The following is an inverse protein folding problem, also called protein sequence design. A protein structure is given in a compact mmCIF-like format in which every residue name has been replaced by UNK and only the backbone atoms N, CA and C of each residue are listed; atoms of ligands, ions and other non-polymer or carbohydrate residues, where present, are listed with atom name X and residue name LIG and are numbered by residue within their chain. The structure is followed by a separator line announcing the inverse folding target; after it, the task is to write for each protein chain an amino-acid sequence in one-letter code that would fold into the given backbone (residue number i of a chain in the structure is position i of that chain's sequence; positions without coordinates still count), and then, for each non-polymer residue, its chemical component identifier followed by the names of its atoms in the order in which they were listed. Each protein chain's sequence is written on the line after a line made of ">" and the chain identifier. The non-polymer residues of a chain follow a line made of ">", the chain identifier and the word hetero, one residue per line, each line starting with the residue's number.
data_IF_725107860835
#
_entry.id   IF_725107860835
#
_cell.length_a   1.000
_cell.length_b   1.000
_cell.length_c   1.000
_cell.angle_alpha   90.00
_cell.angle_beta   90.00
_cell.angle_gamma   90.00
#
_symmetry.space_group_name_H-M   'P 1'
#
loop_
_entity.id
_entity.type
_entity.pdbx_description
1 polymer ?
#
# COMPACT_ATOMS: atom_id res chain seq x y z
N UNK A 1 39.54 -41.47 7.14
CA UNK A 1 38.97 -41.52 5.92
C UNK A 1 37.48 -41.63 5.73
N UNK A 2 37.53 -43.25 6.60
CA UNK A 2 36.43 -43.51 6.18
C UNK A 2 34.69 -43.42 6.34
N UNK A 3 35.03 -42.18 7.57
CA UNK A 3 34.15 -41.68 8.28
C UNK A 3 33.82 -40.25 7.84
N UNK A 4 34.48 -39.53 6.98
CA UNK A 4 34.42 -38.31 6.10
C UNK A 4 33.87 -38.24 4.81
N UNK A 5 33.79 -39.84 4.21
CA UNK A 5 33.34 -40.83 2.91
C UNK A 5 31.65 -40.70 3.70
N UNK A 6 31.99 -41.16 4.74
CA UNK A 6 30.03 -41.75 4.91
C UNK A 6 29.47 -40.46 5.40
N UNK A 7 30.39 -39.06 6.02
CA UNK A 7 29.38 -37.84 6.05
C UNK A 7 28.96 -37.17 4.29
N UNK A 8 30.25 -37.16 3.60
CA UNK A 8 29.93 -36.93 2.33
C UNK A 8 28.26 -37.46 1.48
N UNK A 9 28.58 -38.68 1.66
CA UNK A 9 27.32 -39.53 0.89
C UNK A 9 25.93 -39.14 1.81
N UNK A 10 25.91 -38.85 3.18
CA UNK A 10 24.62 -38.44 3.78
C UNK A 10 24.38 -37.16 3.36
N UNK A 11 25.12 -36.39 3.20
CA UNK A 11 24.93 -34.98 2.62
C UNK A 11 24.59 -34.95 1.26
N UNK A 12 25.03 -35.27 0.53
CA UNK A 12 24.52 -35.77 -0.81
C UNK A 12 23.49 -36.57 -0.99
N UNK A 13 22.86 -38.01 -0.80
CA UNK A 13 21.60 -38.49 -0.66
C UNK A 13 20.75 -36.69 0.57
N UNK A 14 20.78 -36.10 1.62
CA UNK A 14 20.08 -35.08 1.76
C UNK A 14 20.16 -34.03 0.59
N UNK A 15 20.85 -33.72 -0.35
CA UNK A 15 20.59 -33.01 -1.02
C UNK A 15 20.17 -33.30 -2.59
N UNK A 16 20.17 -34.50 -2.74
CA UNK A 16 19.07 -34.64 -3.47
C UNK A 16 18.33 -35.50 -3.64
N UNK A 17 17.63 -35.69 -1.55
CA UNK A 17 16.14 -35.22 -1.40
C UNK A 17 15.66 -33.84 -1.08
N UNK A 18 16.47 -33.02 -0.67
CA UNK A 18 15.99 -32.15 -0.30
C UNK A 18 15.62 -30.83 -1.45
N UNK A 19 16.43 -30.87 -2.11
CA UNK A 19 16.43 -29.97 -3.42
C UNK A 19 15.23 -30.29 -4.36
N UNK A 20 15.24 -31.24 -4.73
CA UNK A 20 13.36 -31.56 -5.77
C UNK A 20 12.18 -31.51 -4.77
N UNK A 21 12.34 -31.47 -3.78
CA UNK A 21 11.34 -31.09 -2.76
C UNK A 21 11.05 -29.71 -2.79
N UNK A 22 12.31 -28.86 -2.56
CA UNK A 22 12.05 -27.71 -2.53
C UNK A 22 11.88 -26.94 -3.88
N UNK A 23 12.11 -27.25 -4.90
CA UNK A 23 12.54 -26.26 -6.18
C UNK A 23 10.75 -27.66 -7.14
N UNK A 24 10.62 -28.58 -7.27
CA UNK A 24 9.83 -29.33 -7.63
C UNK A 24 8.93 -29.65 -7.33
N UNK A 25 8.51 -29.71 -5.57
CA UNK A 25 7.11 -29.96 -5.31
C UNK A 25 6.88 -29.00 -4.10
N UNK A 26 6.97 -27.85 -4.20
CA UNK A 26 6.72 -26.55 -3.28
C UNK A 26 5.37 -26.81 -3.04
N UNK A 27 4.39 -27.50 -3.60
CA UNK A 27 3.04 -27.62 -2.84
C UNK A 27 2.90 -28.86 -1.49
N UNK A 28 3.96 -29.70 -0.97
CA UNK A 28 4.21 -30.17 -0.31
C UNK A 28 4.65 -29.39 1.15
N UNK A 29 5.10 -28.40 0.65
CA UNK A 29 6.03 -27.63 2.15
C UNK A 29 5.30 -25.84 2.35
N UNK A 30 4.77 -25.46 1.16
CA UNK A 30 4.41 -23.93 1.14
C UNK A 30 2.97 -24.22 1.83
N UNK A 31 2.02 -25.03 2.29
CA UNK A 31 1.38 -24.73 2.95
C UNK A 31 1.38 -25.13 4.30
N UNK A 32 2.60 -25.32 4.99
CA UNK A 32 3.46 -25.71 6.06
C UNK A 32 3.76 -24.17 6.39
N UNK A 33 4.62 -23.78 5.66
CA UNK A 33 5.60 -22.76 5.45
C UNK A 33 4.61 -20.86 5.97
N UNK A 34 3.56 -21.06 4.67
CA UNK A 34 2.65 -20.31 5.19
C UNK A 34 2.37 -19.97 6.30
N UNK A 35 2.02 -21.04 6.84
CA UNK A 35 1.24 -21.03 8.81
C UNK A 35 2.33 -20.95 9.12
N UNK A 36 3.58 -21.58 8.81
CA UNK A 36 4.85 -20.54 9.98
C UNK A 36 5.10 -19.20 9.54
N UNK A 37 4.44 -18.72 8.67
CA UNK A 37 4.97 -17.43 8.81
C UNK A 37 3.74 -16.49 9.65
N UNK A 38 2.30 -16.81 8.76
CA UNK A 38 1.68 -16.17 9.71
C UNK A 38 1.58 -16.36 11.09
N UNK A 39 1.92 -17.67 11.72
CA UNK A 39 2.30 -17.44 13.15
C UNK A 39 3.56 -16.55 13.62
N UNK A 40 4.59 -16.49 12.89
CA UNK A 40 5.61 -15.73 13.14
C UNK A 40 5.13 -13.91 13.14
N UNK A 41 3.73 -14.18 11.95
CA UNK A 41 4.13 -12.50 11.67
C UNK A 41 2.85 -12.19 13.52
N UNK A 42 1.80 -13.02 13.24
CA UNK A 42 1.18 -12.68 14.78
C UNK A 42 1.70 -12.72 16.05
N UNK A 43 2.97 -13.31 16.39
CA UNK A 43 3.82 -13.46 17.54
C UNK A 43 4.80 -11.91 17.30
N UNK A 44 5.52 -11.46 16.62
CA UNK A 44 5.69 -10.72 16.14
C UNK A 44 5.32 -9.15 15.67
N UNK A 45 4.06 -8.82 15.75
CA UNK A 45 3.22 -8.07 16.01
C UNK A 45 3.13 -7.04 16.79
N UNK A 46 4.19 -6.11 17.27
CA UNK A 46 4.65 -5.10 18.29
C UNK A 46 3.45 -4.44 18.26
N UNK A 47 2.40 -4.71 19.54
CA UNK A 47 1.01 -3.85 19.10
C UNK A 47 1.63 -2.60 19.52
N UNK A 48 2.30 -1.46 18.60
CA UNK A 48 2.80 -0.44 19.05
C UNK A 48 2.34 0.48 18.02
N UNK A 49 0.96 0.28 18.64
CA UNK A 49 0.41 1.58 17.78
C UNK A 49 0.63 2.93 18.07
N UNK A 50 1.14 4.17 16.98
CA UNK A 50 1.42 4.98 17.61
C UNK A 50 -0.24 6.20 17.51
N UNK A 51 -0.10 6.77 18.70
CA UNK A 51 -1.99 7.08 18.61
C UNK A 51 -1.84 8.14 17.67
N UNK A 52 -0.98 9.20 17.28
CA UNK A 52 -0.91 10.49 16.43
C UNK A 52 -0.65 10.20 14.64
N UNK A 53 -1.01 8.59 14.95
CA UNK A 53 -0.70 8.07 13.23
C UNK A 53 -2.06 7.93 12.82
N UNK A 54 -2.53 8.14 11.89
CA UNK A 54 -3.67 7.47 11.04
C UNK A 54 -3.54 7.39 9.12
N UNK A 55 -3.33 6.36 9.05
CA UNK A 55 -3.42 5.86 8.13
C UNK A 55 -4.60 5.39 7.51
N UNK A 56 -5.01 6.00 6.23
CA UNK A 56 -6.11 5.75 5.37
C UNK A 56 -5.83 4.95 3.70
N UNK A 57 -6.09 3.76 4.14
CA UNK A 57 -6.12 3.11 2.80
C UNK A 57 -7.12 2.45 1.67
N UNK A 58 -6.64 2.09 0.63
CA UNK A 58 -7.88 1.97 -0.62
C UNK A 58 -7.96 0.33 -0.49
N UNK A 59 -8.77 -0.34 0.21
CA UNK A 59 -9.12 -1.68 0.63
C UNK A 59 -9.94 -2.30 -0.56
N UNK A 60 -10.37 -3.32 -0.68
CA UNK A 60 -11.04 -4.22 -1.40
C UNK A 60 -12.62 -3.84 -1.70
N UNK A 61 -13.15 -3.19 -0.25
CA UNK A 61 -14.31 -2.59 -0.26
C UNK A 61 -14.36 -1.71 -1.02
N UNK A 62 -13.90 -0.40 -0.75
CA UNK A 62 -13.03 0.66 -1.29
C UNK A 62 -13.55 0.31 -2.68
N UNK A 63 -12.37 -0.59 -3.52
CA UNK A 63 -12.10 -0.63 -5.34
C UNK A 63 -13.69 -1.20 -5.32
N UNK A 64 -14.19 -2.08 -4.63
CA UNK A 64 -15.49 -2.67 -5.23
C UNK A 64 -16.65 -1.59 -5.33
N UNK A 65 -17.03 -0.59 -4.38
CA UNK A 65 -17.59 0.89 -4.55
C UNK A 65 -17.53 1.81 -5.62
N UNK A 66 -16.29 1.59 -5.76
CA UNK A 66 -15.61 3.15 -6.61
C UNK A 66 -15.00 2.23 -7.85
N UNK A 67 -14.86 1.09 -7.72
CA UNK A 67 -13.90 0.64 -9.22
C UNK A 67 -12.43 0.31 -9.09
N UNK A 68 -11.82 0.67 -9.66
CA UNK A 68 -10.54 0.54 -9.96
C UNK A 68 -10.20 1.86 -9.67
N UNK A 69 -8.69 2.35 -8.75
CA UNK A 69 -8.30 3.46 -8.61
C UNK A 69 -7.74 4.07 -9.72
N UNK A 70 -7.66 3.47 -10.73
CA UNK A 70 -6.43 4.12 -11.87
C UNK A 70 -7.38 5.08 -12.69
N UNK A 71 -8.68 4.90 -12.77
CA UNK A 71 -9.48 5.55 -13.21
C UNK A 71 -10.16 6.81 -12.64
N UNK A 72 -9.62 6.81 -11.68
CA UNK A 72 -10.74 7.96 -10.26
C UNK A 72 -9.84 9.26 -10.46
N UNK A 73 -10.37 10.12 -11.23
CA UNK A 73 -10.21 11.35 -11.03
C UNK A 73 -9.44 11.83 -9.99
N UNK A 74 -8.34 12.96 -10.30
CA UNK A 74 -7.82 13.40 -9.24
C UNK A 74 -9.11 14.03 -7.96
N UNK A 75 -9.96 14.99 -8.73
CA UNK A 75 -10.80 15.61 -7.70
C UNK A 75 -11.54 14.27 -6.46
N UNK A 76 -11.14 13.38 -6.90
CA UNK A 76 -11.92 12.31 -5.64
C UNK A 76 -11.02 12.07 -4.20
N UNK A 77 -9.63 12.40 -4.94
CA UNK A 77 -8.62 12.26 -3.93
C UNK A 77 -8.25 13.92 -2.88
N UNK A 78 -8.76 14.90 -4.09
CA UNK A 78 -8.70 16.20 -2.99
C UNK A 78 -10.00 16.18 -2.07
N UNK A 79 -11.22 14.96 -2.70
CA UNK A 79 -12.06 15.00 -1.45
C UNK A 79 -11.73 14.70 0.12
N UNK A 80 -10.89 13.39 -0.13
CA UNK A 80 -10.67 12.64 1.12
C UNK A 80 -9.34 13.29 1.53
N UNK A 81 -8.74 13.90 0.77
CA UNK A 81 -8.10 15.35 1.36
C UNK A 81 -8.87 16.31 2.59
N UNK A 82 -8.85 16.82 1.68
CA UNK A 82 -10.36 17.95 2.63
C UNK A 82 -11.06 17.54 3.99
N UNK A 83 -11.76 16.14 3.89
CA UNK A 83 -12.17 15.46 5.13
C UNK A 83 -11.20 15.31 6.22
N UNK A 84 -9.79 15.07 5.59
CA UNK A 84 -9.32 14.59 6.83
C UNK A 84 -8.65 15.70 7.25
N UNK A 85 -8.14 17.00 6.30
CA UNK A 85 -7.88 18.50 7.04
C UNK A 85 -8.87 18.88 7.87
N UNK A 86 -10.44 18.85 7.97
CA UNK A 86 -11.09 19.12 8.86
C UNK A 86 -10.61 18.96 10.30
N UNK A 87 -10.08 17.29 10.35
CA UNK A 87 -9.28 16.80 11.91
C UNK A 87 -8.13 17.67 11.85
N UNK A 88 -7.43 19.26 11.38
CA UNK A 88 -6.51 19.56 12.09
C UNK A 88 -5.16 18.94 11.88
N UNK A 89 -4.66 17.72 10.79
CA UNK A 89 -3.71 17.06 11.69
C UNK A 89 -2.34 18.12 11.22
N UNK A 90 -1.07 17.67 11.76
CA UNK A 90 -0.17 18.13 11.91
C UNK A 90 0.70 18.07 10.19
N UNK A 91 0.67 16.86 9.69
CA UNK A 91 0.95 16.29 8.24
C UNK A 91 0.14 15.65 7.50
N UNK A 92 -0.24 15.71 6.31
CA UNK A 92 -0.58 14.90 5.75
C UNK A 92 0.03 13.75 4.43
N UNK A 93 0.66 12.97 4.63
CA UNK A 93 0.95 12.26 3.73
C UNK A 93 0.36 11.66 2.62
N UNK A 94 0.81 11.25 1.51
CA UNK A 94 -0.10 11.08 0.23
C UNK A 94 1.21 9.76 -0.62
N UNK A 95 0.77 8.31 -0.26
CA UNK A 95 1.53 7.39 -0.91
C UNK A 95 0.71 6.92 -2.15
N UNK A 96 0.87 7.73 -3.14
CA UNK A 96 -0.07 7.30 -3.68
C UNK A 96 0.70 8.24 -5.42
N UNK A 97 1.07 7.14 -6.43
CA UNK A 97 1.87 7.51 -7.53
C UNK A 97 0.83 7.90 -8.49
N UNK A 98 0.72 9.37 -9.21
CA UNK A 98 -0.31 10.13 -9.75
C UNK A 98 0.95 10.05 -11.32
N UNK A 99 1.27 9.27 -12.33
CA UNK A 99 2.28 9.11 -13.15
C UNK A 99 1.57 9.50 -14.68
N UNK A 100 -0.01 9.48 -14.76
CA UNK A 100 -1.02 9.27 -15.93
C UNK A 100 -1.61 11.04 -15.86
N UNK A 101 -2.17 11.17 -16.86
CA UNK A 101 -2.56 12.09 -17.29
C UNK A 101 -4.39 11.81 -15.85
N UNK A 102 -4.57 13.17 -15.51
CA UNK A 102 -6.19 12.87 -14.69
C UNK A 102 -7.26 13.09 -16.16
N UNK A 103 -7.51 11.92 -15.34
CA UNK A 103 -9.03 11.24 -16.33
C UNK A 103 -10.13 12.40 -16.04
N UNK A 104 -10.25 13.35 -15.17
CA UNK A 104 -11.46 14.07 -15.43
C UNK A 104 -11.30 15.11 -16.72
N UNK A 105 -12.50 14.86 -17.82
CA UNK A 105 -12.13 15.57 -19.05
C UNK A 105 -12.00 16.80 -18.92
N UNK A 106 -11.04 17.27 -19.87
CA UNK A 106 -10.50 18.75 -20.06
C UNK A 106 -11.99 19.58 -19.88
N UNK A 107 -12.86 19.46 -20.16
CA UNK A 107 -13.83 20.81 -19.89
C UNK A 107 -14.39 21.06 -18.25
N UNK A 108 -14.45 20.17 -17.95
CA UNK A 108 -14.57 20.00 -16.23
C UNK A 108 -13.87 20.44 -15.32
N UNK A 109 -12.01 19.72 -16.02
CA UNK A 109 -10.98 20.52 -15.58
C UNK A 109 -10.96 22.03 -15.38
N UNK A 110 -11.73 22.58 -17.03
CA UNK A 110 -11.05 23.98 -17.15
C UNK A 110 -12.43 25.08 -16.01
N UNK A 111 -13.31 24.08 -15.75
CA UNK A 111 -14.29 24.90 -14.69
C UNK A 111 -14.21 24.43 -13.77
N UNK A 112 -13.58 23.43 -12.93
CA UNK A 112 -13.07 23.26 -11.74
C UNK A 112 -11.56 24.73 -11.36
N UNK A 113 -11.11 24.44 -11.83
CA UNK A 113 -9.87 25.33 -12.26
C UNK A 113 -10.20 26.63 -12.44
N UNK A 114 -11.15 27.42 -12.68
CA UNK A 114 -11.74 28.85 -12.50
C UNK A 114 -12.41 28.83 -11.45
N UNK A 115 -13.29 27.72 -10.97
CA UNK A 115 -14.26 28.17 -9.49
C UNK A 115 -13.30 28.15 -8.36
N UNK A 116 -11.69 27.30 -8.38
CA UNK A 116 -10.62 27.05 -7.26
C UNK A 116 -10.45 28.54 -7.45
N UNK A 117 -9.82 29.11 -8.77
CA UNK A 117 -9.06 30.25 -8.52
C UNK A 117 -9.65 31.41 -8.45
N UNK A 118 -11.49 31.89 -8.76
CA UNK A 118 -12.34 32.40 -7.83
C UNK A 118 -12.51 32.36 -6.26
N UNK A 119 -12.14 31.29 -5.76
CA UNK A 119 -12.37 31.19 -4.47
C UNK A 119 -11.25 31.38 -3.59
N UNK A 120 -9.84 31.01 -3.76
CA UNK A 120 -8.59 31.81 -3.76
C UNK A 120 -8.50 32.52 -3.48
N UNK A 121 -8.96 33.80 -4.70
CA UNK A 121 -8.86 35.17 -4.58
C UNK A 121 -9.67 35.46 -3.73
N UNK A 122 -10.41 35.26 -3.13
CA UNK A 122 -11.93 36.02 -2.70
C UNK A 122 -10.71 35.19 -1.03
N UNK A 123 -9.89 34.23 -0.73
CA UNK A 123 -9.46 33.70 0.60
C UNK A 123 -8.38 34.66 0.90
N UNK A 124 -7.64 35.19 -0.34
CA UNK A 124 -6.23 35.90 0.21
C UNK A 124 -6.71 37.09 -0.25
N UNK A 125 -7.50 37.88 -0.32
CA UNK A 125 -8.16 39.09 -0.66
C UNK A 125 -8.67 38.88 0.99
N UNK A 126 -9.43 38.39 1.89
CA UNK A 126 -10.16 38.14 3.22
C UNK A 126 -8.51 38.48 4.05
N UNK A 127 -7.55 37.66 4.17
CA UNK A 127 -6.29 37.39 4.37
C UNK A 127 -5.39 38.31 4.91
N UNK A 128 -5.64 39.16 3.42
CA UNK A 128 -4.66 40.56 3.28
C UNK A 128 -5.26 41.52 3.86
N UNK A 129 -6.45 41.77 4.36
CA UNK A 129 -7.23 43.23 5.36
C UNK A 129 -7.49 42.87 5.97
N UNK A 130 -6.55 41.57 7.40
CA UNK A 130 -6.44 41.37 8.79
C UNK A 130 -5.03 41.75 8.81
#
# INVERSE_FOLDING_TARGET
>A
MKDIFKVLIISLVVFIVIFPLGEFFPVLYKPIERKFYDIRMYLNVENKRIPDIVIVDVDEKSLKELGRFYDWPRYNFSKVIDAISLQKPLVIGIDFLFTEPDTLPGIMRNIYRTFLLSTLKKDYLVDSVL
#
